data_IF_735038142565
#
_entry.id   IF_735038142565
#
_cell.length_a   1.000
_cell.length_b   1.000
_cell.length_c   1.000
_cell.angle_alpha   90.00
_cell.angle_beta   90.00
_cell.angle_gamma   90.00
#
_symmetry.space_group_name_H-M   'P 1'
#
loop_
_entity.id
_entity.type
_entity.pdbx_description
1 polymer ?
#
# COMPACT_ATOMS: atom_id res chain seq x y z
N UNK A 1 -22.55 11.91 -0.83
CA UNK A 1 -22.78 10.41 -0.08
C UNK A 1 -21.47 10.22 0.72
N UNK A 2 -21.79 9.54 1.37
CA UNK A 2 -20.67 8.83 2.78
C UNK A 2 -20.84 7.72 3.38
N UNK A 3 -20.09 7.12 4.07
CA UNK A 3 -20.15 5.75 4.47
C UNK A 3 -21.73 5.34 4.95
N UNK A 4 -22.27 6.54 5.56
CA UNK A 4 -23.75 6.42 5.93
C UNK A 4 -24.86 6.46 4.80
N UNK A 5 -24.51 6.16 3.83
CA UNK A 5 -25.89 5.92 2.57
C UNK A 5 -26.71 5.16 2.89
N UNK A 6 -27.73 5.23 2.96
CA UNK A 6 -28.74 4.17 3.03
C UNK A 6 -28.53 3.16 1.59
N UNK A 7 -28.63 3.66 0.27
CA UNK A 7 -28.23 3.16 -0.55
C UNK A 7 -26.84 1.98 -0.34
N UNK A 8 -25.94 2.37 0.19
CA UNK A 8 -25.36 1.22 0.43
C UNK A 8 -25.22 -0.07 1.35
N UNK A 9 -26.13 0.26 2.47
CA UNK A 9 -26.58 -1.36 3.50
C UNK A 9 -27.19 -2.55 1.76
N UNK A 10 -26.64 -3.18 2.52
CA UNK A 10 -26.50 -4.87 1.96
C UNK A 10 -25.99 -4.79 0.06
N UNK A 11 -25.01 -4.03 -0.12
CA UNK A 11 -24.31 -3.65 -1.42
C UNK A 11 -22.57 -3.94 -0.89
N UNK A 12 -22.48 -3.29 0.10
CA UNK A 12 -21.09 -3.59 0.40
C UNK A 12 -20.57 -4.08 2.10
N UNK A 13 -19.89 -4.70 2.39
CA UNK A 13 -19.03 -5.23 3.44
C UNK A 13 -18.84 -3.44 3.91
N UNK A 14 -18.78 -4.25 5.70
CA UNK A 14 -18.87 -2.94 6.61
C UNK A 14 -17.24 -2.45 6.23
N UNK A 15 -16.22 -3.64 5.99
CA UNK A 15 -15.05 -2.95 5.72
C UNK A 15 -14.89 -2.00 4.65
N UNK A 16 -15.63 -1.95 3.34
CA UNK A 16 -15.72 -1.47 2.52
C UNK A 16 -16.18 0.11 2.84
N UNK A 17 -17.16 0.19 3.27
CA UNK A 17 -18.01 1.61 3.43
C UNK A 17 -17.03 2.58 4.28
N UNK A 18 -15.64 2.06 4.91
CA UNK A 18 -15.13 3.15 5.59
C UNK A 18 -14.21 4.22 4.17
N UNK A 19 -13.85 3.22 2.69
CA UNK A 19 -13.24 3.49 1.15
C UNK A 19 -14.58 4.43 1.01
N UNK A 20 -16.06 4.60 1.46
CA UNK A 20 -16.49 5.54 0.42
C UNK A 20 -16.72 6.71 1.23
N UNK A 21 -15.82 7.06 2.01
CA UNK A 21 -15.73 8.12 2.63
C UNK A 21 -15.46 9.47 1.79
N UNK A 22 -16.03 10.45 1.91
CA UNK A 22 -15.52 12.28 1.72
C UNK A 22 -14.45 12.04 1.12
N UNK A 23 -13.38 12.01 2.25
CA UNK A 23 -12.18 11.85 2.43
C UNK A 23 -11.49 11.64 1.53
N UNK A 24 -11.77 10.47 0.99
CA UNK A 24 -11.02 9.29 -0.37
C UNK A 24 -11.53 9.64 -1.47
N UNK A 25 -12.06 10.88 -1.84
CA UNK A 25 -12.28 11.40 -3.22
C UNK A 25 -10.92 11.91 -3.62
N UNK A 26 -10.34 12.53 -2.98
CA UNK A 26 -8.97 13.13 -3.19
C UNK A 26 -7.51 12.40 -3.85
N UNK A 27 -7.18 11.71 -2.41
CA UNK A 27 -6.79 10.57 -3.15
C UNK A 27 -6.77 9.75 -3.99
N UNK A 28 -8.11 8.95 -4.19
CA UNK A 28 -8.61 8.24 -5.22
C UNK A 28 -8.45 8.81 -6.99
N UNK A 29 -8.14 10.06 -6.53
CA UNK A 29 -8.52 10.97 -8.06
C UNK A 29 -6.88 10.80 -8.28
N UNK A 30 -6.20 11.39 -7.53
CA UNK A 30 -4.92 11.36 -7.25
C UNK A 30 -3.70 10.18 -7.75
N UNK A 31 -4.81 8.71 -6.89
CA UNK A 31 -4.04 7.69 -7.16
C UNK A 31 -4.23 6.97 -8.91
N UNK A 32 -5.34 7.18 -9.16
CA UNK A 32 -5.96 7.20 -10.34
C UNK A 32 -5.30 7.83 -11.83
N UNK A 33 -4.56 9.19 -11.39
CA UNK A 33 -3.93 9.64 -12.62
C UNK A 33 -2.48 9.25 -12.12
N UNK A 34 -1.81 8.92 -11.18
CA UNK A 34 -0.88 8.05 -11.39
C UNK A 34 -0.43 6.74 -11.88
N UNK A 35 -1.94 6.02 -11.54
CA UNK A 35 -2.06 4.70 -12.59
C UNK A 35 -2.29 4.77 -14.02
N UNK A 36 -3.18 5.47 -14.09
CA UNK A 36 -2.76 6.16 -15.89
C UNK A 36 -1.47 6.43 -16.74
N UNK A 37 -0.61 7.42 -15.56
CA UNK A 37 0.67 7.39 -16.02
C UNK A 37 1.58 7.35 -16.43
N UNK A 38 1.60 5.97 -15.20
CA UNK A 38 2.58 5.15 -14.97
C UNK A 38 2.06 3.90 -14.07
N UNK A 39 1.72 2.54 -15.78
CA UNK A 39 1.04 1.75 -15.22
C UNK A 39 1.68 0.43 -14.21
N UNK A 40 1.07 -0.19 -13.41
CA UNK A 40 1.93 -1.22 -12.97
C UNK A 40 2.20 -2.59 -13.75
N UNK A 41 3.70 -2.92 -13.58
CA UNK A 41 4.23 -3.62 -14.68
C UNK A 41 4.98 -4.83 -13.36
N UNK A 42 4.69 -4.99 -11.88
CA UNK A 42 4.81 -5.93 -11.32
C UNK A 42 4.64 -6.99 -12.00
N UNK A 43 5.60 -7.91 -11.87
CA UNK A 43 5.80 -9.35 -11.99
C UNK A 43 6.17 -10.37 -10.55
N UNK A 44 6.34 -10.26 -9.57
CA UNK A 44 6.22 -10.73 -8.18
C UNK A 44 5.76 -9.77 -7.01
N UNK A 45 5.53 -10.64 -6.03
CA UNK A 45 4.45 -9.64 -4.81
C UNK A 45 5.47 -8.21 -4.23
N UNK A 46 7.00 -8.49 -4.14
CA UNK A 46 7.86 -7.68 -3.98
C UNK A 46 7.62 -5.94 -5.04
N UNK A 47 7.63 -6.70 -5.75
CA UNK A 47 7.49 -5.40 -7.14
C UNK A 47 5.90 -4.76 -6.97
N UNK A 48 5.26 -5.47 -6.91
CA UNK A 48 3.73 -4.55 -6.46
C UNK A 48 3.51 -3.78 -5.07
N UNK A 49 4.18 -4.38 -3.71
CA UNK A 49 4.67 -3.81 -2.54
C UNK A 49 5.05 -2.11 -3.53
N UNK A 50 6.16 -2.65 -3.53
CA UNK A 50 7.25 -1.46 -4.31
C UNK A 50 6.21 -0.26 -4.53
N UNK A 51 5.81 -0.79 -5.89
CA UNK A 51 4.89 0.11 -6.90
C UNK A 51 3.66 0.88 -5.56
N UNK A 52 3.17 0.15 -5.18
CA UNK A 52 1.94 0.47 -4.42
C UNK A 52 2.80 1.55 -3.54
N UNK A 53 3.05 1.12 -2.77
CA UNK A 53 4.24 2.01 -1.63
C UNK A 53 4.89 3.06 -2.43
N UNK A 54 5.40 3.27 -3.85
CA UNK A 54 5.70 4.90 -4.24
C UNK A 54 4.39 5.70 -4.87
N UNK A 55 3.38 4.83 -4.74
CA UNK A 55 2.32 5.57 -5.47
C UNK A 55 1.60 6.12 -3.97
N UNK A 56 1.51 5.31 -2.88
CA UNK A 56 1.37 6.11 -1.39
C UNK A 56 1.96 7.00 -0.95
N UNK A 57 3.57 6.59 -1.39
CA UNK A 57 4.34 8.19 -0.78
C UNK A 57 4.55 9.24 -1.71
N UNK A 58 4.19 9.29 -3.14
CA UNK A 58 4.08 10.32 -4.17
C UNK A 58 2.69 10.79 -3.24
N UNK A 59 1.96 10.63 -3.28
CA UNK A 59 0.46 11.31 -3.10
C UNK A 59 0.30 11.09 -1.11
N UNK A 60 1.51 10.87 -0.40
CA UNK A 60 1.36 11.62 0.82
C UNK A 60 2.53 12.74 0.52
N UNK A 61 3.30 12.76 -0.51
CA UNK A 61 3.55 14.47 -0.45
C UNK A 61 3.42 15.46 -1.43
N UNK A 62 2.69 15.38 -1.96
CA UNK A 62 1.76 15.92 -3.18
C UNK A 62 0.08 16.74 -1.87
N UNK A 63 0.24 15.83 -1.10
CA UNK A 63 -1.56 15.84 -0.31
C UNK A 63 -1.35 15.92 1.05
N UNK A 64 -0.61 17.47 1.82
CA UNK A 64 0.05 17.67 3.09
C UNK A 64 -1.09 17.15 4.03
N UNK A 65 -2.38 17.05 3.99
CA UNK A 65 -3.53 16.72 4.95
C UNK A 65 -3.86 15.56 4.89
N UNK A 66 -3.07 14.50 4.35
CA UNK A 66 -3.35 12.91 4.52
C UNK A 66 -1.95 12.14 4.65
N UNK A 67 -1.95 11.41 5.57
CA UNK A 67 -0.86 10.42 6.37
C UNK A 67 -1.09 9.46 5.38
N UNK A 68 0.14 7.92 5.38
CA UNK A 68 0.14 7.38 4.29
C UNK A 68 -0.81 6.25 4.51
N UNK A 69 -1.49 6.54 6.14
CA UNK A 69 -2.29 5.32 6.46
C UNK A 69 -3.34 5.30 6.38
N UNK A 70 -3.68 7.00 5.89
CA UNK A 70 -5.02 7.52 5.56
C UNK A 70 -5.11 7.34 3.63
N UNK A 71 -3.82 7.25 3.10
CA UNK A 71 -4.21 6.88 1.83
C UNK A 71 -4.46 5.84 1.18
N UNK A 72 -3.98 4.78 1.99
CA UNK A 72 -4.15 3.04 2.29
C UNK A 72 -5.72 3.00 2.60
N UNK A 73 -6.12 3.52 3.28
CA UNK A 73 -7.28 3.64 3.62
C UNK A 73 -7.87 3.29 5.53
N UNK A 74 -6.55 3.48 6.12
CA UNK A 74 -6.19 2.76 7.59
C UNK A 74 -6.71 3.89 8.54
N UNK A 75 -7.85 3.04 9.20
CA UNK A 75 -7.80 4.03 10.60
C UNK A 75 -6.66 4.87 11.48
N UNK A 76 -7.00 5.06 12.72
CA UNK A 76 -5.50 5.51 13.31
C UNK A 76 -5.57 4.15 14.17
N UNK A 77 -5.76 3.54 14.83
CA UNK A 77 -5.77 2.44 15.47
C UNK A 77 -4.83 0.97 14.39
N UNK A 78 -5.06 0.99 13.20
CA UNK A 78 -4.54 0.04 12.06
C UNK A 78 -3.05 0.86 12.02
N UNK A 79 -3.47 2.11 11.50
CA UNK A 79 -2.39 3.15 11.32
C UNK A 79 -1.00 2.71 12.30
N UNK A 80 -1.30 2.88 13.57
CA UNK A 80 -0.98 2.55 14.89
C UNK A 80 -0.16 1.70 15.05
N UNK A 81 -1.19 0.56 14.72
CA UNK A 81 -0.80 -1.04 14.47
C UNK A 81 0.59 -1.33 13.49
N UNK A 82 0.47 -0.77 12.41
CA UNK A 82 1.16 -1.15 11.59
C UNK A 82 2.85 -0.56 11.71
N UNK A 83 2.50 0.91 12.01
CA UNK A 83 3.96 1.25 12.73
C UNK A 83 4.51 0.87 14.22
N UNK A 84 3.83 0.39 14.92
CA UNK A 84 4.22 -0.23 15.91
C UNK A 84 4.75 -1.84 15.76
N UNK A 85 4.38 -2.06 14.51
CA UNK A 85 4.32 -3.70 13.79
C UNK A 85 5.24 -3.87 13.09
N UNK A 86 5.81 -3.06 12.43
CA UNK A 86 6.60 -2.74 11.57
C UNK A 86 7.59 -4.41 11.19
N UNK A 87 8.13 -3.99 11.80
CA UNK A 87 9.22 -5.37 12.09
C UNK A 87 8.98 -6.45 11.67
N UNK A 88 7.64 -7.16 12.48
CA UNK A 88 7.45 -7.92 12.90
C UNK A 88 6.73 -8.31 11.38
N UNK A 89 6.16 -7.42 11.11
CA UNK A 89 4.94 -7.57 9.93
C UNK A 89 5.93 -8.10 8.36
N UNK A 90 7.27 -7.53 8.45
CA UNK A 90 8.31 -7.58 7.41
C UNK A 90 8.90 -9.20 7.73
N UNK A 91 9.22 -9.70 8.62
CA UNK A 91 9.29 -10.67 9.02
C UNK A 91 8.86 -12.39 8.80
N UNK A 92 7.51 -11.43 8.87
CA UNK A 92 6.45 -12.73 8.38
C UNK A 92 6.31 -12.89 7.58
N UNK A 93 6.42 -11.73 6.08
CA UNK A 93 6.30 -11.79 4.47
C UNK A 93 7.77 -12.44 4.13
N UNK A 94 8.64 -12.22 4.66
CA UNK A 94 9.61 -13.04 4.52
C UNK A 94 9.96 -14.52 4.42
N UNK A 95 9.20 -14.95 6.25
CA UNK A 95 8.84 -16.36 6.42
C UNK A 95 8.20 -17.25 5.53
N UNK A 96 7.22 -16.65 5.47
CA UNK A 96 6.15 -17.03 4.21
C UNK A 96 6.80 -17.08 2.83
N UNK A 97 8.14 -17.11 2.16
CA UNK A 97 8.47 -17.09 1.43
C UNK A 97 7.59 -16.76 -0.05
N UNK A 98 6.34 -15.73 0.32
CA UNK A 98 5.97 -15.18 -0.41
C UNK A 98 6.82 -13.83 -1.44
N UNK A 99 7.13 -13.45 -0.95
CA UNK A 99 8.15 -11.75 -1.26
C UNK A 99 8.13 -12.09 -2.59
N UNK A 100 9.18 -12.83 -3.28
CA UNK A 100 9.09 -13.20 -4.60
C UNK A 100 7.67 -14.04 -5.77
N UNK A 101 6.76 -14.58 -4.69
CA UNK A 101 5.75 -15.15 -5.27
C UNK A 101 5.10 -14.41 -6.77
N UNK A 102 4.88 -15.07 -7.73
CA UNK A 102 4.39 -14.57 -9.09
C UNK A 102 2.88 -14.42 -9.42
N UNK A 103 2.02 -15.26 -8.43
CA UNK A 103 0.83 -15.98 -8.42
C UNK A 103 -0.29 -14.66 -7.76
N UNK A 104 -1.37 -14.53 -8.41
CA UNK A 104 -2.15 -13.06 -8.59
C UNK A 104 -2.74 -13.49 -6.98
N UNK A 105 -3.19 -14.83 -6.70
CA UNK A 105 -3.42 -15.28 -5.28
C UNK A 105 -2.98 -14.63 -4.49
N UNK A 106 -1.35 -14.43 -4.01
CA UNK A 106 -0.33 -14.02 -3.35
C UNK A 106 -0.52 -12.30 -3.48
N UNK A 107 -0.68 -11.82 -4.55
CA UNK A 107 -0.58 -10.71 -4.63
C UNK A 107 -2.06 -9.91 -4.19
N UNK A 108 -3.39 -10.46 -4.49
CA UNK A 108 -4.77 -10.25 -4.07
C UNK A 108 -4.55 -10.00 -2.28
N UNK A 109 -4.15 -11.34 -2.11
CA UNK A 109 -3.88 -11.07 -0.02
C UNK A 109 -3.35 -10.13 0.59
N UNK A 110 -1.85 -9.76 0.11
CA UNK A 110 -1.19 -8.72 0.62
C UNK A 110 -1.60 -7.09 -0.58
N UNK A 111 -2.23 -6.84 -1.35
CA UNK A 111 -2.43 -5.67 -2.15
C UNK A 111 -3.85 -5.61 -2.21
N UNK A 112 -4.52 -6.14 -2.29
CA UNK A 112 -5.84 -6.21 -2.05
C UNK A 112 -6.94 -5.52 -0.85
N UNK A 113 -8.38 -5.35 -1.22
CA UNK A 113 -8.98 -4.79 -0.07
C UNK A 113 -9.36 -6.29 0.62
N UNK A 114 -9.74 -6.39 1.87
CA UNK A 114 -9.91 -7.24 2.09
C UNK A 114 -10.76 -7.03 3.55
N UNK A 115 -11.25 -7.77 4.54
CA UNK A 115 -11.09 -7.86 5.95
C UNK A 115 -10.35 -7.53 6.84
N UNK A 116 -9.04 -8.08 6.41
CA UNK A 116 -7.49 -8.79 6.83
C UNK A 116 -6.74 -8.89 5.41
N UNK A 117 -5.78 -9.12 6.16
CA UNK A 117 -4.54 -10.23 5.12
C UNK A 117 -4.42 -11.50 5.55
N UNK A 118 -5.38 -12.49 4.57
CA UNK A 118 -4.76 -13.83 4.91
C UNK A 118 -4.14 -14.57 4.62
N UNK A 119 -2.93 -13.77 4.55
CA UNK A 119 -1.76 -14.26 3.82
C UNK A 119 -0.94 -14.41 5.28
N UNK A 120 -1.53 -13.76 6.43
CA UNK A 120 -0.39 -13.39 7.45
C UNK A 120 -1.08 -14.07 8.40
N UNK A 121 -0.62 -14.18 9.97
CA UNK A 121 -1.35 -15.26 10.65
C UNK A 121 -2.15 -14.02 11.64
N UNK A 122 -3.21 -13.45 12.39
CA UNK A 122 -3.61 -12.85 13.09
C UNK A 122 -4.25 -12.06 12.52
N UNK A 123 -5.14 -10.86 13.23
CA UNK A 123 -5.71 -9.58 12.68
C UNK A 123 -4.72 -8.45 11.37
N UNK A 124 -3.72 -8.91 10.93
CA UNK A 124 -3.26 -8.03 10.30
C UNK A 124 -3.85 -7.35 9.58
N UNK A 125 -3.96 -6.04 9.41
CA UNK A 125 -4.79 -5.37 8.31
C UNK A 125 -4.35 -5.71 6.72
N UNK A 126 -5.79 -5.26 6.31
CA UNK A 126 -5.46 -5.47 4.90
C UNK A 126 -4.76 -4.79 4.46
N UNK A 127 -4.20 -5.21 2.76
CA UNK A 127 -3.52 -4.12 2.00
C UNK A 127 -1.79 -3.86 2.96
N UNK A 128 -1.44 -4.97 3.68
CA UNK A 128 -0.76 -4.20 4.48
C UNK A 128 0.92 -4.33 3.41
N UNK A 129 0.74 -5.10 2.09
CA UNK A 129 2.01 -4.70 1.06
C UNK A 129 2.13 -3.60 0.47
N UNK A 130 0.93 -2.79 0.68
CA UNK A 130 0.85 -1.52 0.58
C UNK A 130 1.81 -0.41 1.45
N UNK A 131 1.34 -0.87 3.16
CA UNK A 131 1.93 -0.20 4.15
C UNK A 131 3.70 -0.26 3.92
N UNK A 132 3.96 -1.66 3.96
CA UNK A 132 5.59 -2.04 3.60
C UNK A 132 5.96 -1.36 2.52
N UNK A 133 5.23 -1.68 1.24
CA UNK A 133 6.12 -0.77 0.28
C UNK A 133 6.47 0.63 0.59
N UNK A 134 5.53 1.11 1.02
CA UNK A 134 5.40 2.69 1.55
C UNK A 134 7.18 2.85 2.44
N UNK A 135 6.82 2.10 3.18
CA UNK A 135 8.04 1.87 4.27
C UNK A 135 9.32 1.62 3.67
N UNK A 136 9.35 1.16 2.66
CA UNK A 136 10.50 0.28 1.98
C UNK A 136 10.75 1.97 0.51
N UNK A 137 10.00 2.22 0.53
CA UNK A 137 10.30 3.29 -0.52
C UNK A 137 10.73 4.72 -0.17
N UNK A 138 10.12 4.77 1.46
CA UNK A 138 10.65 6.12 1.89
C UNK A 138 12.12 5.67 2.49
N UNK A 139 12.40 4.75 2.82
CA UNK A 139 13.82 4.41 3.29
C UNK A 139 14.58 4.62 2.18
N UNK A 140 14.27 4.36 1.30
CA UNK A 140 14.83 4.58 -0.30
C UNK A 140 14.86 5.76 -0.60
N UNK A 141 13.96 6.42 -0.52
CA UNK A 141 14.02 7.75 -1.01
C UNK A 141 14.90 8.32 0.05
N UNK A 142 14.73 8.63 0.92
CA UNK A 142 15.71 9.29 2.24
C UNK A 142 17.26 9.12 2.44
N UNK A 143 17.70 7.51 1.72
CA UNK A 143 18.68 7.68 1.47
C UNK A 143 19.46 7.97 0.06
N UNK A 144 18.92 8.69 -0.54
CA UNK A 144 19.15 8.79 -2.01
C UNK A 144 18.60 10.05 -2.24
N UNK A 145 17.40 10.34 -3.08
CA UNK A 145 17.22 11.63 -3.17
C UNK A 145 15.12 11.28 -4.30
N UNK A 146 14.71 12.51 -3.65
CA UNK A 146 13.09 12.12 -4.06
C UNK A 146 12.82 12.65 -5.73
N UNK A 147 14.27 12.78 -6.40
CA UNK A 147 14.27 13.01 -7.80
C UNK A 147 13.75 11.45 -8.59
N UNK A 148 14.30 9.97 -7.29
CA UNK A 148 14.15 8.86 -7.56
C UNK A 148 13.04 8.49 -7.49
N UNK A 149 12.02 9.25 -6.72
CA UNK A 149 10.47 8.68 -6.83
C UNK A 149 9.79 8.22 -8.19
N UNK A 150 10.00 9.44 -9.68
CA UNK A 150 9.77 8.76 -10.79
C UNK A 150 10.45 8.15 -11.22
N UNK A 151 11.27 7.51 -11.16
CA UNK A 151 12.03 6.11 -11.79
C UNK A 151 11.91 4.66 -10.90
N UNK A 152 11.26 4.92 -9.83
CA UNK A 152 10.32 3.66 -9.27
C UNK A 152 9.29 3.26 -9.68
N UNK A 153 8.43 4.34 -9.78
CA UNK A 153 7.12 4.34 -10.49
C UNK A 153 7.40 3.90 -12.22
N UNK A 154 8.62 4.18 -12.88
CA UNK A 154 8.64 4.26 -14.09
C UNK A 154 9.64 2.55 -13.83
N UNK A 155 9.53 1.98 -13.88
CA UNK A 155 10.29 0.54 -13.33
C UNK A 155 11.87 0.80 -13.57
N UNK A 156 12.53 2.03 -13.85
CA UNK A 156 13.87 2.27 -13.80
C UNK A 156 14.66 1.98 -13.36
N UNK A 157 14.17 1.76 -11.71
CA UNK A 157 15.20 1.07 -10.69
C UNK A 157 15.24 -0.09 -10.59
N UNK A 158 15.18 -1.12 -10.32
CA UNK A 158 15.26 -2.40 -9.84
C UNK A 158 14.99 -2.81 -8.75
N UNK A 159 13.93 -3.52 -8.38
CA UNK A 159 13.41 -3.56 -7.07
C UNK A 159 14.58 -3.82 -6.04
N UNK A 160 16.05 -4.60 -6.48
CA UNK A 160 16.66 -5.24 -5.61
C UNK A 160 17.57 -4.18 -5.13
N UNK A 161 17.39 -3.14 -5.59
CA UNK A 161 18.37 -2.00 -5.59
C UNK A 161 17.60 -1.33 -4.49
N UNK A 162 16.02 -0.93 -4.36
CA UNK A 162 15.36 -0.26 -3.56
C UNK A 162 15.52 -1.28 -2.14
N UNK A 163 15.50 -2.64 -2.29
CA UNK A 163 15.80 -3.39 -0.82
C UNK A 163 16.69 -3.54 -0.05
N UNK A 164 18.32 -3.23 -1.10
CA UNK A 164 18.97 -3.00 -0.36
C UNK A 164 18.96 -1.71 1.31
N UNK A 165 18.44 -0.75 0.99
CA UNK A 165 17.88 0.62 1.49
C UNK A 165 17.04 0.10 3.29
N UNK A 166 16.47 -0.87 3.09
CA UNK A 166 15.68 -1.36 4.06
C UNK A 166 15.62 -2.64 4.93
N UNK A 167 17.68 -3.48 4.39
CA UNK A 167 17.91 -4.44 5.27
C UNK A 167 18.76 -4.17 5.91
#
# INVERSE_FOLDING_TARGET
MGKDYDGYKGVFYNYQLHKKERSRIIPDIFKGWIYAKYPNNAKSLIDGMIYEGAVVYTLEKILDDYSAGEIIGYNKEESKWCEDNEKDIWNAIIESNHLYSKENITYIKYLNEAPYCSALNGDVPAEIGKWIGYKIVAKYIDDNNINSLKKILSGEIKTIEILKSYN
#
